data_IF_300313233004
#
_entry.id   IF_300313233004
#
_cell.length_a   1.000
_cell.length_b   1.000
_cell.length_c   1.000
_cell.angle_alpha   90.00
_cell.angle_beta   90.00
_cell.angle_gamma   90.00
#
_symmetry.space_group_name_H-M   'P 1'
#
loop_
_entity.id
_entity.type
_entity.pdbx_description
1 polymer ?
#
# COMPACT_ATOMS: atom_id res chain seq x y z
N UNK A 1 -1.89 -0.61 25.82
CA UNK A 1 -1.59 0.62 25.77
C UNK A 1 -1.83 1.36 24.35
N UNK A 2 -2.82 2.16 23.95
CA UNK A 2 -2.82 2.89 22.78
C UNK A 2 -1.65 3.26 22.49
N UNK A 3 -1.30 3.98 21.17
CA UNK A 3 0.23 3.70 20.19
C UNK A 3 -0.08 5.02 19.29
N UNK A 4 0.74 4.92 18.05
CA UNK A 4 0.73 5.70 16.37
C UNK A 4 0.08 3.81 15.80
N UNK A 5 -1.51 4.17 15.15
CA UNK A 5 -1.81 3.88 13.98
C UNK A 5 -1.70 4.87 12.97
N UNK A 6 -1.10 4.20 11.90
CA UNK A 6 -1.33 4.20 10.32
C UNK A 6 -1.65 4.04 9.01
N UNK A 7 -2.60 4.09 8.86
CA UNK A 7 -3.37 3.61 7.93
C UNK A 7 -3.02 4.05 6.42
N UNK A 8 -3.07 3.03 5.80
CA UNK A 8 -1.76 2.75 4.55
C UNK A 8 -0.91 2.15 4.62
N UNK A 9 -0.63 1.02 4.02
CA UNK A 9 0.64 0.55 3.80
C UNK A 9 1.35 0.58 2.48
N UNK A 10 1.56 1.92 2.23
CA UNK A 10 2.58 2.52 1.13
C UNK A 10 3.83 2.85 1.51
N UNK A 11 4.71 3.57 0.80
CA UNK A 11 6.22 4.62 0.82
C UNK A 11 5.99 4.81 1.96
N UNK A 12 5.12 5.94 2.37
CA UNK A 12 5.16 6.74 3.40
C UNK A 12 4.57 6.08 4.78
N UNK A 13 3.81 5.52 4.88
CA UNK A 13 3.56 4.87 6.05
C UNK A 13 4.96 3.80 6.53
N UNK A 14 5.60 2.99 5.54
CA UNK A 14 7.05 1.75 5.49
C UNK A 14 8.22 3.06 6.04
N UNK A 15 7.79 4.43 5.19
CA UNK A 15 9.23 5.44 6.04
C UNK A 15 8.79 5.71 7.34
N UNK A 16 7.83 5.85 7.58
CA UNK A 16 7.08 6.80 9.05
C UNK A 16 7.56 5.78 10.06
N UNK A 17 7.17 4.65 9.76
CA UNK A 17 7.17 3.57 10.83
C UNK A 17 8.60 3.18 11.46
N UNK A 18 9.61 3.10 10.00
CA UNK A 18 11.11 3.60 9.89
C UNK A 18 11.87 4.33 10.87
N UNK A 19 11.19 5.83 10.34
CA UNK A 19 11.94 6.89 11.17
C UNK A 19 11.27 6.98 12.82
N UNK A 20 10.41 6.18 13.34
CA UNK A 20 10.23 6.38 14.11
C UNK A 20 10.66 5.97 15.08
N UNK A 21 11.31 4.26 15.00
CA UNK A 21 11.94 3.33 15.79
C UNK A 21 13.11 3.93 15.54
N UNK A 22 13.84 4.97 14.53
CA UNK A 22 15.29 5.15 14.24
C UNK A 22 15.10 6.73 15.30
N UNK A 23 13.97 7.41 15.62
CA UNK A 23 14.02 8.33 16.55
C UNK A 23 13.33 7.69 18.25
N UNK A 24 13.47 6.31 18.38
CA UNK A 24 13.87 5.86 19.61
C UNK A 24 12.02 5.75 20.26
N UNK A 25 11.42 5.58 19.22
CA UNK A 25 9.79 5.68 20.12
C UNK A 25 9.26 4.51 20.24
N UNK A 26 9.66 3.99 21.48
CA UNK A 26 9.09 2.61 22.20
C UNK A 26 7.68 2.44 22.45
N UNK A 27 6.66 3.18 21.60
CA UNK A 27 5.18 2.91 21.89
C UNK A 27 5.23 2.19 20.67
N UNK A 28 3.56 1.46 20.82
CA UNK A 28 3.21 0.54 19.39
C UNK A 28 2.94 1.27 18.48
N UNK A 29 3.69 0.53 17.36
CA UNK A 29 3.16 0.93 15.77
C UNK A 29 2.98 0.09 15.22
N UNK A 30 1.16 0.57 14.75
CA UNK A 30 0.36 -0.22 13.94
C UNK A 30 0.53 0.05 12.80
N UNK A 31 0.14 -0.50 11.60
CA UNK A 31 0.45 -0.16 10.41
C UNK A 31 -0.71 -1.07 9.34
N UNK A 32 -2.16 0.05 8.77
CA UNK A 32 -3.11 -0.79 8.51
C UNK A 32 -3.31 -0.35 7.03
N UNK A 33 -3.32 -1.41 5.91
CA UNK A 33 -2.53 -2.06 4.78
C UNK A 33 -3.76 -2.21 4.18
N UNK A 34 -4.67 -2.05 2.91
CA UNK A 34 -5.35 -2.45 2.05
C UNK A 34 -4.60 -3.29 0.77
N UNK A 35 -3.42 -3.13 0.46
CA UNK A 35 -3.03 -3.93 -0.71
C UNK A 35 -2.24 -5.26 0.21
N UNK A 36 -2.28 -6.52 -0.08
CA UNK A 36 -1.43 -7.63 0.65
C UNK A 36 -0.13 -7.69 0.42
N UNK A 37 0.20 -6.58 0.06
CA UNK A 37 1.93 -6.56 -0.01
C UNK A 37 2.12 -5.43 0.92
N UNK A 38 3.66 -5.99 1.54
CA UNK A 38 4.40 -4.81 2.47
C UNK A 38 4.63 -3.64 1.64
N UNK A 39 4.59 -2.16 2.48
CA UNK A 39 5.13 -1.09 1.84
C UNK A 39 6.21 -0.97 1.07
N UNK A 40 6.26 -0.97 -0.35
CA UNK A 40 7.10 -0.49 -0.98
C UNK A 40 7.04 0.57 -1.89
N UNK A 41 7.79 0.93 -3.12
CA UNK A 41 8.23 2.05 -3.74
C UNK A 41 7.57 1.91 -4.96
N UNK A 42 6.68 2.96 -5.43
CA UNK A 42 5.69 3.05 -6.85
C UNK A 42 6.53 3.52 -8.02
N UNK A 43 7.75 4.00 -7.81
CA UNK A 43 8.56 4.76 -8.95
C UNK A 43 8.92 3.17 -10.59
N UNK A 44 9.45 1.89 -9.57
CA UNK A 44 9.76 1.24 -10.30
C UNK A 44 8.56 0.48 -11.01
N UNK A 45 7.41 0.60 -10.44
CA UNK A 45 6.76 -0.63 -11.21
C UNK A 45 5.95 0.30 -12.64
N UNK A 46 6.30 1.13 -12.85
CA UNK A 46 5.97 1.62 -14.39
C UNK A 46 7.27 1.56 -15.38
N UNK A 47 8.35 0.96 -14.61
CA UNK A 47 9.67 0.85 -15.14
C UNK A 47 10.87 -0.46 -15.25
N UNK A 48 11.61 -0.88 -14.15
CA UNK A 48 12.52 -1.81 -14.07
C UNK A 48 11.16 -2.99 -13.31
N UNK A 49 10.80 -2.68 -12.93
CA UNK A 49 9.57 -3.86 -12.41
C UNK A 49 8.98 -4.15 -13.63
N UNK A 50 8.10 -3.29 -14.02
CA UNK A 50 7.38 -4.01 -15.57
C UNK A 50 8.29 -4.33 -16.69
N UNK A 51 9.20 -4.40 -16.78
CA UNK A 51 10.19 -4.95 -17.45
C UNK A 51 10.74 -5.98 -16.93
N UNK A 52 10.83 -6.52 -16.01
CA UNK A 52 10.96 -7.43 -15.36
C UNK A 52 12.63 -7.57 -14.62
N UNK A 53 12.92 -6.38 -15.24
CA UNK A 53 14.83 -6.50 -14.71
C UNK A 53 14.23 -6.32 -13.49
N UNK A 54 13.83 -6.12 -12.47
CA UNK A 54 13.59 -5.76 -10.82
C UNK A 54 12.58 -6.67 -10.13
N UNK A 55 13.07 -7.99 -9.61
CA UNK A 55 11.83 -8.56 -9.02
C UNK A 55 11.08 -7.84 -7.54
N UNK A 56 10.35 -8.63 -7.04
CA UNK A 56 9.22 -7.80 -5.90
C UNK A 56 10.25 -7.41 -5.12
N UNK A 57 11.13 -8.14 -4.46
CA UNK A 57 11.72 -7.92 -3.05
C UNK A 57 12.65 -6.60 -3.45
N UNK A 58 13.14 -5.93 -4.40
CA UNK A 58 13.70 -5.36 -4.62
C UNK A 58 12.91 -3.85 -4.91
N UNK A 59 12.09 -4.12 -5.09
CA UNK A 59 10.54 -2.59 -5.02
C UNK A 59 10.37 -2.75 -3.50
N UNK A 60 10.41 -3.09 -2.78
CA UNK A 60 10.19 -3.30 -0.79
C UNK A 60 10.65 -1.90 -0.26
N UNK A 61 10.47 -1.09 0.83
CA UNK A 61 10.39 0.11 1.10
C UNK A 61 11.81 -0.59 2.32
N UNK A 62 11.46 -1.74 3.10
CA UNK A 62 12.09 -2.49 3.46
C UNK A 62 11.70 -4.38 3.80
N UNK A 63 12.37 -4.88 4.14
CA UNK A 63 12.30 -6.31 3.39
C UNK A 63 11.37 -6.83 4.83
N UNK A 64 10.25 -7.59 4.87
CA UNK A 64 8.90 -7.92 5.42
C UNK A 64 9.71 -7.94 6.93
N UNK A 65 10.65 -8.84 7.30
CA UNK A 65 10.98 -9.18 8.12
C UNK A 65 11.34 -8.00 9.15
N UNK A 66 11.94 -7.04 8.76
CA UNK A 66 11.89 -5.48 9.39
C UNK A 66 10.77 -5.12 10.28
N UNK A 67 9.97 -5.56 9.71
CA UNK A 67 8.47 -5.22 10.78
C UNK A 67 8.29 -5.65 11.80
N UNK A 68 8.66 -6.94 11.70
CA UNK A 68 8.73 -7.74 13.21
C UNK A 68 9.91 -7.92 13.67
N UNK A 69 10.70 -7.67 12.98
CA UNK A 69 12.30 -7.52 14.23
C UNK A 69 12.29 -5.88 14.92
N UNK A 70 11.03 -4.72 14.79
CA UNK A 70 11.04 -3.63 14.88
C UNK A 70 10.27 -3.51 15.82
N UNK A 71 8.67 -4.34 16.03
CA UNK A 71 7.62 -4.80 16.95
C UNK A 71 7.11 -3.69 16.16
N UNK A 72 6.70 -3.08 14.78
CA UNK A 72 5.81 -2.64 13.88
C UNK A 72 4.84 -3.96 13.44
N UNK A 73 3.72 -3.71 14.12
CA UNK A 73 2.76 -4.62 13.38
C UNK A 73 1.98 -4.25 12.40
N UNK A 74 2.48 -5.25 11.01
CA UNK A 74 1.66 -4.66 10.06
C UNK A 74 0.83 -5.54 9.69
N UNK A 75 -0.06 -5.33 9.20
CA UNK A 75 -1.59 -5.60 8.82
C UNK A 75 -1.82 -5.60 7.39
N UNK A 76 -1.61 -6.77 6.47
CA UNK A 76 -1.88 -6.23 5.09
C UNK A 76 -3.13 -6.96 4.82
N UNK A 77 -3.87 -6.32 3.46
CA UNK A 77 -5.21 -6.97 3.39
C UNK A 77 -6.11 -5.62 3.96
N UNK A 78 -5.82 -5.17 4.92
CA UNK A 78 -6.73 -5.11 5.98
C UNK A 78 -7.12 -3.42 5.78
N UNK A 79 -8.15 -2.96 5.17
CA UNK A 79 -9.30 -2.02 4.75
C UNK A 79 -9.72 -0.81 5.65
N UNK A 80 -9.30 0.23 5.95
CA UNK A 80 -10.08 0.70 7.17
C UNK A 80 -11.55 1.51 6.44
N UNK A 81 -12.22 1.42 7.45
CA UNK A 81 -13.84 1.99 7.11
C UNK A 81 -13.82 3.80 7.26
N UNK A 82 -13.85 3.17 8.92
CA UNK A 82 -14.32 4.26 9.41
C UNK A 82 -13.06 4.70 10.76
N UNK A 83 -12.83 6.41 10.84
CA UNK A 83 -12.14 6.94 11.96
C UNK A 83 -13.19 7.69 12.89
N UNK A 84 -13.48 6.86 14.06
CA UNK A 84 -13.77 7.81 15.02
C UNK A 84 -12.80 8.65 15.74
N UNK A 85 -13.01 10.11 16.26
CA UNK A 85 -12.54 10.91 16.44
C UNK A 85 -12.21 10.80 18.43
N UNK A 86 -13.64 10.97 18.34
CA UNK A 86 -14.18 10.67 20.17
C UNK A 86 -13.68 9.67 20.94
N UNK A 87 -13.26 8.58 20.36
CA UNK A 87 -12.94 7.58 21.11
C UNK A 87 -11.65 7.14 20.48
N UNK A 88 -10.97 7.77 19.65
CA UNK A 88 -9.51 7.60 19.13
C UNK A 88 -9.61 5.88 18.71
N UNK A 89 -10.10 5.99 17.81
CA UNK A 89 -10.34 4.36 17.21
C UNK A 89 -10.68 4.39 15.69
N UNK A 90 -10.07 3.48 15.02
CA UNK A 90 -10.37 2.78 13.90
C UNK A 90 -11.34 1.75 13.59
N UNK A 91 -12.05 1.47 12.65
CA UNK A 91 -12.80 0.43 12.30
C UNK A 91 -12.48 -0.10 11.02
N UNK A 92 -11.86 -1.55 10.66
CA UNK A 92 -11.54 -1.97 9.56
C UNK A 92 -12.93 -2.48 9.05
N UNK A 93 -13.04 -3.24 7.46
CA UNK A 93 -13.98 -3.99 6.75
C UNK A 93 -14.48 -5.26 7.40
N UNK A 94 -13.45 -6.00 7.92
CA UNK A 94 -13.65 -6.89 9.23
C UNK A 94 -14.43 -6.68 10.39
N UNK A 95 -14.51 -5.44 10.47
CA UNK A 95 -15.20 -4.78 12.19
C UNK A 95 -14.10 -4.46 13.26
N UNK A 96 -12.83 -5.25 13.36
CA UNK A 96 -11.86 -4.82 14.21
C UNK A 96 -11.91 -3.63 14.45
N UNK A 97 -11.42 -3.05 15.31
CA UNK A 97 -11.26 -2.21 15.87
C UNK A 97 -9.54 -1.88 16.75
N UNK A 98 -8.86 -0.55 16.30
CA UNK A 98 -7.75 -0.34 16.79
C UNK A 98 -7.67 0.89 17.31
N UNK A 99 -7.75 0.77 18.65
CA UNK A 99 -7.08 2.18 19.47
C UNK A 99 -5.77 2.94 18.72
N UNK A 100 -5.75 4.40 19.12
CA UNK A 100 -4.66 5.25 18.81
C UNK A 100 -4.18 6.12 19.66
N UNK A 101 -3.52 6.67 20.14
CA UNK A 101 -3.01 7.83 20.65
C UNK A 101 -2.78 9.16 19.74
N UNK A 102 -1.98 8.83 18.65
CA UNK A 102 -1.74 9.45 17.51
C UNK A 102 -2.34 8.10 15.99
N UNK A 103 -2.63 9.04 15.08
CA UNK A 103 -3.23 8.69 13.38
C UNK A 103 -2.73 9.47 12.76
N UNK A 104 -1.67 8.46 11.82
CA UNK A 104 -1.06 9.00 10.42
C UNK A 104 -1.93 8.92 8.92
N UNK A 105 -2.70 9.22 8.44
CA UNK A 105 -3.20 8.87 7.40
C UNK A 105 -2.58 9.18 6.18
N UNK A 106 -1.99 7.88 5.93
CA UNK A 106 -0.59 7.61 4.65
C UNK A 106 -1.63 6.89 3.42
N UNK A 107 -2.63 7.04 3.06
CA UNK A 107 -3.41 6.39 2.00
C UNK A 107 -3.30 6.65 0.65
N UNK A 108 -2.38 7.30 0.75
CA UNK A 108 -1.47 7.94 -0.96
C UNK A 108 -2.82 8.17 -2.31
N UNK A 109 -2.90 7.76 -3.07
CA UNK A 109 -4.11 8.46 -4.11
C UNK A 109 -4.63 7.00 -5.20
N UNK A 110 -5.23 7.42 -6.03
CA UNK A 110 -5.78 6.25 -6.69
C UNK A 110 -5.99 6.75 -8.23
N UNK A 111 -5.57 6.13 -9.17
CA UNK A 111 -5.74 6.30 -10.23
C UNK A 111 -7.53 7.38 -10.96
N UNK A 112 -7.22 8.19 -11.83
CA UNK A 112 -8.41 8.66 -11.74
C UNK A 112 -8.76 7.54 -13.46
N UNK A 113 -9.55 6.91 -12.75
CA UNK A 113 -10.94 6.17 -13.78
C UNK A 113 -11.47 7.31 -14.99
N UNK A 114 -11.20 6.62 -16.63
CA UNK A 114 -12.11 7.23 -17.41
C UNK A 114 -13.61 7.03 -16.91
N UNK A 115 -14.15 8.02 -18.01
CA UNK A 115 -15.47 7.71 -17.79
C UNK A 115 -16.26 8.00 -19.36
N UNK A 116 -15.21 7.83 -20.36
CA UNK A 116 -15.64 7.84 -21.87
C UNK A 116 -16.00 6.37 -22.54
N UNK A 117 -17.35 7.09 -23.52
CA UNK A 117 -17.33 5.46 -24.13
C UNK A 117 -16.36 4.40 -24.16
N UNK A 118 -16.24 3.51 -24.24
CA UNK A 118 -15.66 2.14 -24.54
C UNK A 118 -14.63 2.26 -23.47
N UNK A 119 -14.68 2.85 -22.00
CA UNK A 119 -13.82 2.73 -20.62
C UNK A 119 -13.82 1.33 -20.03
N UNK A 120 -14.98 0.96 -20.41
CA UNK A 120 -15.01 -0.75 -19.54
C UNK A 120 -14.96 -1.84 -20.76
N UNK A 121 -14.35 -1.66 -21.93
CA UNK A 121 -13.61 -2.22 -22.75
C UNK A 121 -12.83 -3.40 -22.15
N UNK A 122 -12.81 -4.32 -22.39
CA UNK A 122 -11.61 -5.07 -21.72
C UNK A 122 -10.20 -4.70 -22.60
N UNK A 123 -9.23 -4.92 -21.81
CA UNK A 123 -7.60 -4.66 -22.28
C UNK A 123 -7.52 -3.22 -21.70
N UNK A 124 -7.89 -2.55 -20.78
CA UNK A 124 -7.68 -1.31 -20.81
C UNK A 124 -7.22 -1.95 -18.97
N UNK A 125 -5.95 -0.85 -19.12
CA UNK A 125 -5.50 -1.20 -17.80
C UNK A 125 -5.16 -0.29 -17.00
N UNK A 126 -5.16 0.11 -15.83
CA UNK A 126 -4.76 1.22 -14.87
C UNK A 126 -3.18 0.59 -14.16
N UNK A 127 -2.05 1.66 -14.10
CA UNK A 127 -0.59 1.35 -13.42
C UNK A 127 -0.93 2.29 -11.92
N UNK A 128 -1.14 1.67 -11.03
CA UNK A 128 -0.98 2.22 -9.43
C UNK A 128 -0.24 1.07 -8.40
N UNK A 129 -1.01 -0.32 -8.68
CA UNK A 129 -0.35 -1.17 -7.56
C UNK A 129 0.56 -2.27 -8.22
N UNK A 130 1.30 -3.56 -7.56
CA UNK A 130 1.66 -4.11 -7.94
C UNK A 130 0.93 -5.16 -8.80
N UNK A 131 -0.38 -5.36 -8.16
CA UNK A 131 -1.49 -6.48 -8.82
C UNK A 131 -1.42 -6.03 -10.38
N UNK A 132 -2.01 -4.71 -10.77
CA UNK A 132 -2.08 -3.62 -11.94
C UNK A 132 -1.34 -4.05 -12.57
N UNK A 133 0.36 -4.05 -12.30
CA UNK A 133 1.51 -4.25 -12.95
C UNK A 133 1.53 -5.55 -14.04
N UNK A 134 1.14 -6.51 -13.06
CA UNK A 134 1.17 -8.22 -13.02
C UNK A 134 0.03 -8.62 -14.11
N UNK A 135 -1.11 -7.92 -13.81
CA UNK A 135 -2.02 -8.03 -14.50
C UNK A 135 -2.01 -7.38 -16.54
N UNK A 136 -1.13 -6.65 -16.26
CA UNK A 136 -0.87 -5.09 -17.41
C UNK A 136 0.30 -6.35 -18.20
N UNK A 137 1.22 -7.09 -17.47
CA UNK A 137 2.74 -7.79 -17.66
C UNK A 137 1.84 -9.66 -18.68
N UNK A 138 0.97 -9.79 -18.05
CA UNK A 138 -0.32 -10.65 -18.49
C UNK A 138 -0.77 -10.30 -19.78
N UNK A 139 -1.20 -8.81 -19.78
CA UNK A 139 -1.61 -8.52 -21.05
C UNK A 139 -0.60 -8.57 -22.14
N UNK A 140 0.63 -8.04 -21.86
CA UNK A 140 0.88 -7.94 -22.46
C UNK A 140 1.98 -9.10 -23.63
N UNK A 141 1.71 -10.44 -22.75
CA UNK A 141 1.81 -11.55 -24.08
C UNK A 141 1.56 -11.98 -24.96
N UNK A 142 0.18 -11.40 -24.99
CA UNK A 142 -0.07 -12.19 -26.46
C UNK A 142 -0.82 -10.36 -27.21
N UNK A 143 -0.77 -8.96 -26.51
CA UNK A 143 -0.89 -7.83 -26.84
C UNK A 143 0.00 -7.44 -27.94
N UNK A 144 -1.04 -7.42 -29.38
CA UNK A 144 -0.08 -6.91 -30.64
C UNK A 144 -0.11 -5.38 -30.48
N UNK A 145 -0.25 -4.56 -29.89
CA UNK A 145 -0.50 -3.09 -29.81
C UNK A 145 -0.80 -2.62 -28.64
N UNK A 146 0.28 -1.75 -27.75
CA UNK A 146 -0.24 -1.00 -26.99
C UNK A 146 -0.55 -0.07 -27.24
N UNK A 147 -1.76 1.33 -26.37
CA UNK A 147 -1.54 2.64 -26.62
C UNK A 147 -1.73 2.92 -24.95
N UNK A 148 -0.75 4.39 -24.90
CA UNK A 148 -0.78 4.96 -23.32
C UNK A 148 -1.02 6.11 -23.46
N UNK A 149 -2.18 6.54 -22.70
CA UNK A 149 -2.80 7.68 -22.66
C UNK A 149 -2.32 8.48 -21.16
#
# INVERSE_FOLDING_TARGET
>A
MSGIVIIGAGQAAGQAAASLRQAKYEGSITILGNETQPPYQRPPLSKQYLSGELGIDRVMVRPEKFYADQSIALHTGTRVESIDRSTKSVTTSSGDAYQYDKLLIATGSRPRILTIPGSDLSGIHYLRTIDDVDGIRTAMQTAKKICIV
#
